data_IF_694238408433
#
_entry.id   IF_694238408433
#
_cell.length_a   1.000
_cell.length_b   1.000
_cell.length_c   1.000
_cell.angle_alpha   90.00
_cell.angle_beta   90.00
_cell.angle_gamma   90.00
#
_symmetry.space_group_name_H-M   'P 1'
#
loop_
_entity.id
_entity.type
_entity.pdbx_description
1 polymer ?
#
# COMPACT_ATOMS: atom_id res chain seq x y z
N UNK A 1 -61.62 38.56 46.07
CA UNK A 1 -62.44 37.26 45.92
C UNK A 1 -62.87 36.37 45.38
N UNK A 2 -62.53 35.23 45.79
CA UNK A 2 -63.27 33.90 46.38
C UNK A 2 -64.09 33.19 45.29
N UNK A 3 -63.83 32.58 45.13
CA UNK A 3 -64.30 30.98 44.86
C UNK A 3 -64.14 30.20 43.67
N UNK A 4 -63.75 29.16 43.13
CA UNK A 4 -64.18 27.68 43.51
C UNK A 4 -63.29 26.61 42.69
N UNK A 5 -62.19 25.86 43.74
CA UNK A 5 -62.47 24.51 43.89
C UNK A 5 -63.70 24.18 42.92
N UNK A 6 -63.86 22.13 42.39
CA UNK A 6 -63.01 21.11 43.01
C UNK A 6 -62.73 19.94 42.23
N UNK A 7 -62.21 19.31 42.46
CA UNK A 7 -62.27 17.67 41.88
C UNK A 7 -62.04 17.22 40.55
N UNK A 8 -62.18 15.96 40.28
CA UNK A 8 -60.78 14.42 40.70
C UNK A 8 -61.42 13.62 39.69
N UNK A 9 -60.35 12.90 39.17
CA UNK A 9 -60.21 11.46 39.51
C UNK A 9 -59.30 10.82 37.91
N UNK A 10 -58.26 10.34 38.95
CA UNK A 10 -57.46 9.16 38.53
C UNK A 10 -58.35 7.96 37.27
N UNK A 11 -57.30 7.71 36.20
CA UNK A 11 -57.43 6.37 35.64
C UNK A 11 -55.98 6.36 35.16
N UNK A 12 -55.07 5.77 35.84
CA UNK A 12 -53.75 4.88 35.20
C UNK A 12 -54.56 3.59 34.26
N UNK A 13 -54.03 3.93 32.93
CA UNK A 13 -53.99 2.97 32.05
C UNK A 13 -52.75 2.64 31.35
N UNK A 14 -51.74 1.74 31.83
CA UNK A 14 -50.50 1.42 31.02
C UNK A 14 -50.93 1.36 29.29
N UNK A 15 -49.98 1.75 28.76
CA UNK A 15 -49.07 1.52 27.23
C UNK A 15 -47.92 0.99 27.74
N UNK A 16 -47.32 0.41 27.46
CA UNK A 16 -46.11 -0.48 27.21
C UNK A 16 -46.01 -0.56 25.96
N UNK A 17 -45.29 0.32 25.69
CA UNK A 17 -44.83 0.32 24.27
C UNK A 17 -42.92 0.04 23.98
N UNK A 18 -43.44 -1.14 23.58
CA UNK A 18 -41.71 -1.92 23.18
C UNK A 18 -41.44 -1.79 22.32
N UNK A 19 -40.20 -1.37 21.72
CA UNK A 19 -39.46 -1.54 20.95
C UNK A 19 -39.36 0.01 19.60
N UNK A 20 -38.87 0.61 19.54
CA UNK A 20 -37.03 0.14 18.50
C UNK A 20 -36.00 0.71 19.31
N UNK A 21 -35.45 0.01 19.10
CA UNK A 21 -34.14 0.36 19.12
C UNK A 21 -33.88 0.46 18.16
N UNK A 22 -33.01 1.24 17.05
CA UNK A 22 -32.65 1.93 16.03
C UNK A 22 -31.38 1.79 16.23
N UNK A 23 -30.58 0.62 16.15
CA UNK A 23 -29.41 0.10 16.10
C UNK A 23 -28.87 0.62 14.93
N UNK A 24 -28.82 2.01 14.36
CA UNK A 24 -28.06 2.11 12.78
C UNK A 24 -27.02 1.81 13.14
N UNK A 25 -26.81 0.42 12.80
CA UNK A 25 -25.94 -0.32 11.90
C UNK A 25 -26.04 0.12 10.77
N UNK A 26 -24.92 1.24 10.51
CA UNK A 26 -24.62 2.21 9.45
C UNK A 26 -24.24 1.16 8.13
N UNK A 27 -24.56 0.72 7.29
CA UNK A 27 -23.71 -0.44 6.26
C UNK A 27 -22.41 0.07 6.65
N UNK A 28 -21.75 -0.86 6.84
CA UNK A 28 -20.16 -0.51 6.79
C UNK A 28 -20.05 -1.01 5.30
N UNK A 29 -19.62 -0.03 4.16
CA UNK A 29 -19.70 0.44 3.13
C UNK A 29 -18.66 -1.11 2.69
N UNK A 30 -19.20 -2.03 2.04
CA UNK A 30 -18.35 -3.09 1.52
C UNK A 30 -17.97 -2.37 0.21
N UNK A 31 -16.60 -1.86 0.74
CA UNK A 31 -15.75 -1.81 -0.07
C UNK A 31 -14.71 -2.85 0.45
N UNK A 32 -14.77 -3.40 -0.94
CA UNK A 32 -13.47 -5.04 -1.41
C UNK A 32 -11.80 -3.83 -0.72
N UNK A 33 -12.21 -4.70 0.77
CA UNK A 33 -10.55 -4.55 0.99
C UNK A 33 -9.27 -5.03 -0.44
N UNK A 34 -9.00 -3.48 -0.54
CA UNK A 34 -7.64 -4.02 -1.68
C UNK A 34 -7.06 -5.61 -1.23
N UNK A 35 -6.73 -6.37 -2.01
CA UNK A 35 -5.69 -7.54 -1.18
C UNK A 35 -4.37 -6.92 -1.21
N UNK A 36 -3.88 -7.55 -0.70
CA UNK A 36 -2.59 -7.18 0.08
C UNK A 36 -1.69 -8.69 -0.17
N UNK A 37 -0.61 -8.28 -1.14
CA UNK A 37 0.02 -9.08 -1.58
C UNK A 37 1.29 -8.93 -0.57
N UNK A 38 2.18 -10.16 -0.16
CA UNK A 38 2.69 -10.22 0.94
C UNK A 38 3.80 -11.79 0.23
N UNK A 39 3.51 -12.20 -0.95
CA UNK A 39 4.29 -13.40 -1.05
C UNK A 39 5.34 -12.37 -2.39
N UNK A 40 6.62 -12.60 -1.66
CA UNK A 40 7.67 -12.15 -2.70
C UNK A 40 8.67 -13.21 -3.65
N UNK A 41 8.91 -13.17 -5.33
CA UNK A 41 9.29 -13.65 -5.70
C UNK A 41 10.68 -12.52 -5.95
N UNK A 42 11.91 -13.13 -5.85
CA UNK A 42 13.08 -12.67 -6.29
C UNK A 42 13.54 -12.50 -7.50
N UNK A 43 13.54 -11.10 -8.18
CA UNK A 43 14.25 -11.15 -9.84
C UNK A 43 15.57 -11.62 -9.68
N UNK A 44 16.57 -11.21 -8.50
CA UNK A 44 17.50 -11.98 -8.45
C UNK A 44 18.33 -11.91 -7.33
N UNK A 45 18.29 -13.48 -6.83
CA UNK A 45 17.92 -14.36 -5.39
C UNK A 45 19.62 -13.68 -4.88
N UNK A 46 20.42 -13.83 -5.52
CA UNK A 46 21.78 -13.21 -5.46
C UNK A 46 22.46 -12.30 -4.62
N UNK A 47 22.17 -11.22 -5.87
CA UNK A 47 22.38 -9.63 -5.62
C UNK A 47 21.31 -9.10 -4.63
N UNK A 48 20.15 -9.70 -4.16
CA UNK A 48 19.11 -9.69 -3.43
C UNK A 48 20.13 -9.69 -2.11
N UNK A 49 20.13 -11.50 -1.74
CA UNK A 49 21.24 -11.19 -0.59
C UNK A 49 22.52 -10.49 -0.37
N UNK A 50 23.03 -10.14 -1.05
CA UNK A 50 24.46 -9.44 -0.91
C UNK A 50 23.96 -8.35 -0.46
N UNK A 51 23.09 -7.51 -1.13
CA UNK A 51 22.47 -6.37 -1.49
C UNK A 51 22.25 -5.58 0.09
N UNK A 52 21.01 -6.73 0.83
CA UNK A 52 19.92 -6.63 1.95
C UNK A 52 21.56 -6.48 2.98
N UNK A 53 22.49 -7.80 3.04
CA UNK A 53 23.46 -7.57 4.37
C UNK A 53 24.19 -6.46 3.80
N UNK A 54 24.76 -5.58 2.89
CA UNK A 54 25.89 -4.74 2.69
C UNK A 54 24.65 -3.17 3.56
N UNK A 55 23.35 -3.05 2.78
CA UNK A 55 22.43 -2.60 3.96
C UNK A 55 22.38 -2.24 5.06
N UNK A 56 22.23 -3.43 5.41
CA UNK A 56 22.15 -3.32 7.15
C UNK A 56 23.02 -3.43 7.62
N UNK A 57 24.33 -3.11 7.01
CA UNK A 57 25.59 -2.44 8.05
C UNK A 57 25.34 -1.46 7.68
N UNK A 58 24.85 -0.72 6.89
CA UNK A 58 25.17 0.67 6.81
C UNK A 58 23.68 1.30 7.30
N UNK A 59 22.60 0.85 7.47
CA UNK A 59 21.46 1.26 8.18
C UNK A 59 20.50 1.85 7.12
N UNK A 60 20.57 1.08 6.05
CA UNK A 60 19.81 1.31 4.88
C UNK A 60 18.74 0.53 4.15
N UNK A 61 18.70 -0.98 4.88
CA UNK A 61 18.03 -2.08 4.12
C UNK A 61 16.61 -2.09 4.25
N UNK A 62 16.05 -0.63 3.05
CA UNK A 62 14.68 -0.26 3.36
C UNK A 62 14.04 -1.24 2.27
N UNK A 63 13.41 -2.56 2.46
CA UNK A 63 12.73 -3.51 1.65
C UNK A 63 11.29 -3.68 1.66
N UNK A 64 10.53 -4.12 0.52
CA UNK A 64 9.27 -3.57 0.48
C UNK A 64 8.89 -5.03 0.93
N UNK A 65 7.21 -5.04 2.03
CA UNK A 65 7.29 -6.43 2.76
C UNK A 65 5.85 -6.21 1.61
N UNK A 66 4.80 -5.36 1.47
CA UNK A 66 3.71 -5.99 0.87
C UNK A 66 3.45 -4.59 -0.47
N UNK A 67 2.52 -5.10 -1.21
CA UNK A 67 1.91 -4.39 -2.06
C UNK A 67 0.60 -4.60 -2.68
N UNK A 68 -0.73 -3.60 -2.32
CA UNK A 68 -1.90 -3.87 -2.99
C UNK A 68 -2.63 -4.01 -4.38
N UNK A 69 -3.03 -4.99 -4.10
CA UNK A 69 -3.73 -4.83 -5.89
C UNK A 69 -4.77 -2.87 -5.65
N UNK A 70 -4.15 -2.29 -7.01
CA UNK A 70 -4.63 -1.13 -7.19
C UNK A 70 -6.18 -1.63 -7.19
N UNK A 71 -6.56 0.09 -6.47
CA UNK A 71 -8.00 0.26 -5.71
C UNK A 71 -8.28 1.11 -6.75
N UNK A 72 -9.60 0.65 -7.09
CA UNK A 72 -10.05 2.19 -7.89
C UNK A 72 -10.33 3.51 -7.38
N UNK A 73 -10.02 4.67 -6.92
CA UNK A 73 -10.62 6.27 -6.69
C UNK A 73 -10.74 7.14 -7.55
N UNK A 74 -11.64 8.20 -7.19
CA UNK A 74 -11.84 8.87 -8.50
C UNK A 74 -10.70 9.58 -8.99
N UNK A 75 -11.00 9.11 -10.45
CA UNK A 75 -10.14 9.53 -11.42
C UNK A 75 -8.77 8.80 -11.61
N UNK A 76 -8.72 7.81 -11.13
CA UNK A 76 -7.72 6.86 -11.26
C UNK A 76 -7.47 5.32 -9.95
N UNK A 77 -6.31 5.17 -9.89
CA UNK A 77 -5.76 4.31 -9.23
C UNK A 77 -5.31 4.61 -8.06
N UNK A 78 -5.48 3.58 -6.99
CA UNK A 78 -4.28 3.93 -6.10
C UNK A 78 -3.69 2.69 -5.51
N UNK A 79 -2.42 2.66 -4.94
CA UNK A 79 -1.92 1.70 -4.75
C UNK A 79 -0.96 1.77 -3.29
N UNK A 80 -1.42 0.79 -2.22
CA UNK A 80 -0.68 1.12 -0.86
C UNK A 80 0.70 -0.08 -1.17
N UNK A 81 1.49 0.47 -0.35
CA UNK A 81 2.52 -0.15 -0.40
C UNK A 81 2.99 -0.29 1.28
N UNK A 82 3.73 -0.76 1.79
CA UNK A 82 4.43 -1.45 2.90
C UNK A 82 5.51 -1.56 2.93
N UNK A 83 6.47 -0.55 3.25
CA UNK A 83 7.96 -0.76 3.35
C UNK A 83 8.44 -1.04 4.92
N UNK A 84 9.46 -2.04 4.79
CA UNK A 84 9.91 -2.12 6.19
C UNK A 84 11.49 -1.63 6.18
N UNK A 85 11.39 -0.65 7.44
CA UNK A 85 12.55 0.35 7.70
C UNK A 85 13.87 -0.60 8.12
N UNK A 86 15.05 -0.17 8.19
CA UNK A 86 16.33 -0.85 8.78
C UNK A 86 16.10 -1.11 10.60
N UNK A 87 15.22 -0.76 11.19
CA UNK A 87 15.13 -1.10 12.32
C UNK A 87 13.78 -2.04 12.82
N UNK A 88 13.01 -2.31 11.34
CA UNK A 88 11.85 -3.69 11.41
C UNK A 88 10.46 -2.84 11.82
N UNK A 89 10.67 -1.43 11.34
CA UNK A 89 9.29 -0.55 11.24
C UNK A 89 8.41 -0.59 10.06
N UNK A 90 7.32 -0.73 10.31
CA UNK A 90 6.62 -0.58 9.14
C UNK A 90 6.32 1.19 8.34
N UNK A 91 6.40 1.50 7.11
CA UNK A 91 6.15 2.78 6.81
C UNK A 91 5.36 2.48 6.21
N UNK A 92 4.11 2.97 5.94
CA UNK A 92 2.68 2.73 4.62
C UNK A 92 3.13 3.95 4.04
N UNK A 93 2.77 3.37 2.93
CA UNK A 93 3.29 4.35 1.09
C UNK A 93 2.06 4.56 0.57
N UNK A 94 1.71 5.18 0.06
CA UNK A 94 0.47 5.05 -1.01
C UNK A 94 0.67 5.93 -2.27
N UNK A 95 0.52 5.28 -2.98
CA UNK A 95 0.68 6.18 -4.73
C UNK A 95 -0.69 6.01 -5.31
N UNK A 96 -0.85 7.55 -6.26
CA UNK A 96 -2.39 7.81 -6.37
C UNK A 96 -1.53 8.13 -8.25
N UNK A 97 -2.60 7.45 -8.67
CA UNK A 97 -1.94 7.39 -10.65
C UNK A 97 -3.66 7.97 -10.75
N UNK A 98 -3.65 9.61 -10.64
CA UNK A 98 -4.82 9.70 -11.64
C UNK A 98 -5.30 11.24 -12.34
N UNK A 99 -6.41 10.92 -13.67
CA UNK A 99 -6.07 11.89 -14.64
C UNK A 99 -5.66 11.00 -15.79
N UNK A 100 -5.10 10.03 -15.37
CA UNK A 100 -4.31 9.09 -16.58
C UNK A 100 -2.70 9.90 -16.59
N UNK A 101 -2.35 10.09 -15.34
CA UNK A 101 -0.88 10.21 -14.95
C UNK A 101 -0.59 9.12 -14.52
N UNK A 102 0.10 8.45 -14.90
CA UNK A 102 0.65 6.47 -14.78
C UNK A 102 1.78 6.95 -14.05
N UNK A 103 2.88 8.03 -13.87
CA UNK A 103 4.11 8.20 -13.06
C UNK A 103 3.80 8.67 -11.83
N UNK A 104 4.00 8.20 -10.68
CA UNK A 104 4.48 9.29 -8.97
C UNK A 104 5.24 9.01 -8.43
N UNK A 105 6.01 10.13 -7.83
CA UNK A 105 7.15 10.70 -7.24
C UNK A 105 6.78 10.92 -5.90
N UNK A 106 7.72 10.56 -4.90
CA UNK A 106 7.97 10.90 -3.25
C UNK A 106 8.61 10.73 -2.87
N UNK A 107 9.82 11.35 -1.50
CA UNK A 107 10.35 11.78 -1.31
C UNK A 107 10.13 11.57 0.34
N UNK A 108 10.44 10.53 1.32
CA UNK A 108 10.64 10.60 2.76
C UNK A 108 11.64 11.16 3.27
N UNK A 109 11.64 11.34 4.32
CA UNK A 109 12.94 12.06 5.22
C UNK A 109 12.79 11.42 6.38
N UNK A 110 14.02 10.61 6.31
CA UNK A 110 14.57 9.77 7.55
C UNK A 110 15.64 10.07 8.53
N UNK A 111 15.10 10.97 9.20
CA UNK A 111 15.79 12.05 10.20
C UNK A 111 16.44 11.22 10.61
N UNK A 112 15.72 10.26 11.40
CA UNK A 112 16.52 9.02 12.47
C UNK A 112 18.05 8.68 11.72
N UNK A 113 18.43 7.96 11.00
CA UNK A 113 19.23 7.78 9.80
C UNK A 113 20.14 8.90 8.69
N UNK A 114 19.60 10.15 9.02
CA UNK A 114 19.91 10.91 7.89
C UNK A 114 19.94 10.57 6.75
N UNK A 115 19.16 10.45 6.37
CA UNK A 115 19.19 9.87 4.92
C UNK A 115 16.86 10.55 3.85
N UNK A 116 17.61 10.51 3.01
CA UNK A 116 16.54 10.32 1.94
C UNK A 116 15.74 8.67 1.49
N UNK A 117 15.02 8.49 1.01
CA UNK A 117 13.78 7.62 0.86
C UNK A 117 13.07 8.17 -0.64
N UNK A 118 13.67 7.82 -1.66
CA UNK A 118 13.13 8.74 -3.05
C UNK A 118 12.48 7.46 -3.35
N UNK A 119 10.77 7.77 -3.50
CA UNK A 119 9.89 6.45 -4.11
C UNK A 119 8.99 6.97 -5.77
N UNK A 120 9.39 6.32 -6.40
CA UNK A 120 8.89 6.21 -7.59
C UNK A 120 7.93 4.79 -7.95
N UNK A 121 6.60 5.43 -8.42
CA UNK A 121 5.71 4.14 -8.84
C UNK A 121 5.21 4.79 -10.21
N UNK A 122 4.99 3.06 -10.92
CA UNK A 122 4.36 3.63 -12.31
C UNK A 122 3.34 2.37 -12.64
N UNK A 123 2.00 2.74 -12.51
CA UNK A 123 0.70 1.95 -13.68
C UNK A 123 1.09 1.85 -14.84
N UNK A 124 1.21 0.69 -15.70
CA UNK A 124 1.14 -0.09 -16.93
C UNK A 124 -0.59 0.33 -17.29
N UNK A 125 -1.14 0.98 -18.16
CA UNK A 125 -2.19 1.52 -18.67
C UNK A 125 -3.04 2.22 -17.51
N UNK A 126 -4.58 2.20 -17.58
CA UNK A 126 -5.44 2.92 -16.91
C UNK A 126 -6.41 2.57 -15.74
N UNK A 127 -6.24 0.98 -16.15
CA UNK A 127 -6.30 -0.14 -15.05
C UNK A 127 -5.73 -0.74 -14.49
N UNK A 128 -3.67 -0.16 -14.21
CA UNK A 128 -3.03 -0.17 -13.40
C UNK A 128 -2.39 -1.91 -13.79
N UNK A 129 -2.95 -2.33 -14.93
CA UNK A 129 -2.82 -4.00 -14.25
C UNK A 129 -1.12 -4.94 -14.58
N UNK A 130 -0.43 -4.02 -14.71
CA UNK A 130 1.16 -3.83 -14.40
C UNK A 130 1.62 -2.67 -13.50
N UNK A 131 1.96 -2.76 -12.06
CA UNK A 131 2.69 -1.76 -10.68
C UNK A 131 4.15 -2.20 -10.84
N UNK A 132 4.47 -1.09 -11.23
CA UNK A 132 6.09 -1.20 -10.87
C UNK A 132 6.48 0.03 -9.71
N UNK A 133 7.24 -0.26 -8.55
CA UNK A 133 7.67 0.73 -7.65
C UNK A 133 9.74 0.27 -7.28
N UNK A 134 9.88 1.82 -7.35
CA UNK A 134 11.72 1.67 -6.96
C UNK A 134 11.72 2.86 -5.84
N UNK A 135 12.18 2.08 -4.87
CA UNK A 135 12.63 2.46 -3.91
C UNK A 135 14.17 2.92 -3.51
N UNK A 136 14.18 4.24 -3.72
CA UNK A 136 15.96 4.11 -3.44
C UNK A 136 16.36 5.34 -2.57
N UNK A 137 17.38 4.81 -1.49
CA UNK A 137 18.03 5.56 -0.51
C UNK A 137 19.45 6.54 -0.67
N UNK A 138 18.78 7.87 -0.30
CA UNK A 138 19.94 8.13 -0.86
C UNK A 138 20.61 9.26 0.60
N UNK A 139 21.82 8.69 0.79
CA UNK A 139 22.73 9.60 1.86
C UNK A 139 23.80 10.41 1.66
N UNK A 140 23.79 11.74 2.24
CA UNK A 140 24.88 12.38 1.76
C UNK A 140 25.09 12.69 -0.32
N UNK A 141 24.17 12.46 -1.00
CA UNK A 141 23.67 13.02 -2.25
C UNK A 141 24.39 11.44 -3.02
N UNK A 142 24.66 10.06 -1.74
CA UNK A 142 24.99 8.71 -2.88
C UNK A 142 24.02 8.20 -2.54
N UNK A 143 23.47 7.74 -3.64
CA UNK A 143 22.14 6.83 -3.90
C UNK A 143 23.22 5.30 -3.34
N UNK A 144 22.42 4.54 -1.79
CA UNK A 144 23.40 3.36 -1.47
C UNK A 144 22.88 2.32 -1.88
N UNK A 145 21.66 2.28 -1.81
CA UNK A 145 20.26 1.49 -1.40
C UNK A 145 19.27 1.71 -2.55
N UNK A 146 18.45 0.06 -3.36
CA UNK A 146 17.45 0.48 -4.02
C UNK A 146 16.63 -1.11 -3.76
N UNK A 147 15.21 -0.42 -3.48
CA UNK A 147 14.77 -1.80 -3.79
C UNK A 147 13.04 -1.35 -4.60
N UNK A 148 13.19 -3.08 -5.59
CA UNK A 148 12.38 -2.60 -6.76
C UNK A 148 11.14 -3.66 -6.89
N UNK A 149 10.37 -3.19 -6.90
CA UNK A 149 9.07 -4.43 -7.55
C UNK A 149 8.37 -4.34 -8.75
N UNK A 150 7.95 -5.40 -8.99
CA UNK A 150 6.85 -5.45 -10.07
C UNK A 150 5.69 -6.24 -9.63
N UNK A 151 4.39 -5.49 -9.82
CA UNK A 151 3.83 -6.46 -9.34
C UNK A 151 2.69 -6.45 -10.29
N UNK A 152 2.04 -7.64 -11.35
CA UNK A 152 0.88 -7.87 -11.98
C UNK A 152 -0.52 -7.71 -11.31
N UNK A 153 -1.73 -7.79 -11.71
CA UNK A 153 -2.87 -7.56 -11.31
C UNK A 153 -3.04 -9.16 -11.22
N UNK A 154 -3.03 -9.84 -12.00
CA UNK A 154 -2.92 -11.06 -12.43
C UNK A 154 -1.93 -12.29 -11.32
N UNK A 155 -1.35 -11.96 -10.75
CA UNK A 155 -0.88 -12.30 -9.68
C UNK A 155 -0.75 -12.82 -8.33
N UNK A 156 -0.64 -13.51 -7.79
CA UNK A 156 -0.50 -13.67 -5.85
C UNK A 156 0.49 -13.37 -5.70
N UNK A 157 1.67 -12.75 -6.02
CA UNK A 157 2.67 -12.27 -5.62
C UNK A 157 3.45 -11.34 -6.05
N UNK A 158 4.20 -10.77 -5.50
CA UNK A 158 5.16 -9.55 -6.38
C UNK A 158 6.67 -9.80 -6.73
N UNK A 159 7.05 -9.35 -7.81
CA UNK A 159 8.52 -9.48 -8.13
C UNK A 159 9.26 -8.55 -7.87
N UNK A 160 10.42 -8.83 -7.37
CA UNK A 160 11.28 -7.90 -6.55
C UNK A 160 13.11 -7.81 -6.45
N UNK A 161 13.55 -6.67 -6.24
CA UNK A 161 15.16 -6.84 -6.04
C UNK A 161 15.43 -6.01 -5.29
N UNK A 162 16.83 -6.33 -4.43
CA UNK A 162 17.42 -5.26 -3.59
C UNK A 162 18.69 -5.00 -4.39
N UNK A 163 19.34 -3.81 -4.52
CA UNK A 163 20.69 -3.58 -5.37
C UNK A 163 21.43 -2.32 -4.28
N UNK A 164 22.20 -3.00 -3.49
CA UNK A 164 23.61 -1.87 -2.91
C UNK A 164 24.24 -1.67 -4.13
N UNK A 165 24.62 -0.51 -3.33
CA UNK A 165 25.86 0.31 -4.29
C UNK A 165 27.21 -0.26 -5.04
N UNK A 166 27.46 -1.20 -4.23
CA UNK A 166 28.44 -1.75 -4.96
C UNK A 166 28.68 -3.72 -4.92
N UNK A 167 26.90 -3.76 -5.03
CA UNK A 167 26.74 -5.16 -5.27
C UNK A 167 26.24 -5.34 -6.91
N UNK A 168 25.25 -3.93 -7.74
CA UNK A 168 25.03 -4.34 -9.11
C UNK A 168 24.61 -2.95 -9.37
N UNK A 169 24.72 -2.83 -10.96
CA UNK A 169 24.43 -1.11 -10.92
C UNK A 169 22.95 -1.08 -10.51
N UNK A 170 22.79 0.44 -9.36
CA UNK A 170 21.77 1.08 -9.13
C UNK A 170 20.56 1.43 -10.34
N UNK A 171 19.29 1.36 -10.42
CA UNK A 171 18.53 1.93 -11.52
C UNK A 171 18.57 3.28 -11.63
N UNK A 172 18.58 4.03 -12.65
CA UNK A 172 18.87 5.75 -12.47
C UNK A 172 16.98 5.86 -12.35
N UNK A 173 15.80 5.15 -13.23
CA UNK A 173 14.94 5.89 -13.24
C UNK A 173 13.86 4.33 -13.19
N UNK A 174 13.03 4.09 -13.00
CA UNK A 174 11.55 3.30 -13.03
C UNK A 174 11.85 2.56 -14.85
N UNK A 175 11.60 3.34 -15.84
CA UNK A 175 12.21 3.14 -17.24
C UNK A 175 13.43 2.28 -17.48
N UNK A 176 14.44 2.73 -16.65
CA UNK A 176 15.70 1.20 -16.94
C UNK A 176 15.74 0.38 -16.08
N UNK A 177 14.84 0.63 -14.93
CA UNK A 177 15.01 -0.65 -14.18
C UNK A 177 13.66 -1.74 -15.10
N UNK A 178 12.38 -1.36 -15.50
CA UNK A 178 11.58 -2.18 -16.23
C UNK A 178 12.37 -2.49 -17.54
N UNK A 179 13.24 -1.96 -17.89
CA UNK A 179 14.47 -2.77 -19.21
C UNK A 179 15.25 -3.66 -18.85
N UNK A 180 15.37 -3.88 -17.46
CA UNK A 180 16.12 -4.67 -16.74
C UNK A 180 15.70 -5.77 -16.53
N UNK A 181 14.72 -5.64 -15.99
CA UNK A 181 14.04 -6.61 -15.25
C UNK A 181 12.18 -6.70 -15.68
N UNK A 182 11.90 -7.26 -16.58
CA UNK A 182 10.34 -7.30 -16.85
C UNK A 182 10.18 -8.84 -16.81
N UNK A 183 9.67 -9.39 -15.75
CA UNK A 183 9.46 -10.77 -15.84
C UNK A 183 8.01 -10.59 -16.33
N UNK A 184 8.01 -11.87 -17.17
CA UNK A 184 6.02 -12.45 -17.30
C UNK A 184 5.25 -12.76 -16.55
N UNK A 185 4.14 -12.19 -15.94
CA UNK A 185 3.28 -12.11 -15.26
C UNK A 185 3.11 -13.79 -15.15
N UNK A 186 3.14 -14.67 -13.98
CA UNK A 186 2.79 -15.66 -13.62
C UNK A 186 1.07 -16.49 -13.74
N UNK A 187 0.38 -15.51 -13.86
CA UNK A 187 -1.34 -15.57 -13.80
C UNK A 187 -2.09 -16.83 -12.88
N UNK A 188 -1.43 -16.69 -11.53
CA UNK A 188 -2.01 -17.73 -10.56
C UNK A 188 -2.83 -16.98 -9.76
N UNK A 189 -3.88 -15.42 -9.68
CA UNK A 189 -4.82 -15.10 -9.58
C UNK A 189 -6.30 -15.46 -10.19
N UNK A 190 -7.04 -15.56 -9.67
CA UNK A 190 -8.47 -15.44 -10.05
C UNK A 190 -8.97 -14.17 -11.37
N UNK A 191 -9.65 -14.23 -12.14
CA UNK A 191 -9.80 -13.18 -13.06
C UNK A 191 -10.42 -12.04 -12.67
N UNK A 192 -11.02 -12.30 -11.33
CA UNK A 192 -11.35 -11.06 -10.54
C UNK A 192 -10.01 -10.26 -9.95
N UNK A 193 -8.88 -10.82 -9.59
CA UNK A 193 -7.90 -10.79 -9.04
C UNK A 193 -8.00 -10.84 -7.19
N UNK A 194 -9.59 -11.63 -7.15
CA UNK A 194 -10.15 -11.43 -5.31
C UNK A 194 -9.30 -12.95 -4.44
N UNK A 195 -8.94 -13.77 -5.26
CA UNK A 195 -8.58 -15.34 -4.79
C UNK A 195 -7.02 -15.89 -5.08
N UNK A 196 -6.18 -16.31 -4.85
CA UNK A 196 -5.14 -16.68 -5.31
C UNK A 196 -5.27 -18.43 -4.98
N UNK A 197 -5.28 -18.82 -6.18
CA UNK A 197 -5.02 -20.74 -6.25
C UNK A 197 -4.15 -21.08 -5.47
#
# INVERSE_FOLDING_TARGET
>A
MFQNKMTQKFFAAGIIALTCLSFSCSPKAAGVRAQIKTGQQSLDANVTALSQQQALVQGTNYTINSISLPSAVAGGQEVSIELKTPDNQYLPVTTKHLNGVLDTQGTYNDTARAQQVNIQARCTAGDCSKYTLLVTVVKNGTKLFQAGAISYKSDCKFFSISIGYNVAQIQSSLTAFEATYNPTPSNDATEDGESCQ
#
